data_IF_531039534537
#
_entry.id   IF_531039534537
#
_cell.length_a   1.000
_cell.length_b   1.000
_cell.length_c   1.000
_cell.angle_alpha   90.00
_cell.angle_beta   90.00
_cell.angle_gamma   90.00
#
_symmetry.space_group_name_H-M   'P 1'
#
loop_
_entity.id
_entity.type
_entity.pdbx_description
1 polymer ?
#
# COMPACT_ATOMS: atom_id res chain seq x y z
N UNK A 1 22.77 -14.82 -15.64
CA UNK A 1 21.33 -15.80 -15.95
C UNK A 1 21.20 -16.94 -15.07
N UNK A 2 20.89 -16.98 -13.71
CA UNK A 2 20.82 -17.70 -12.73
C UNK A 2 19.06 -17.80 -11.89
N UNK A 3 18.24 -16.94 -12.43
CA UNK A 3 16.98 -16.77 -11.88
C UNK A 3 16.13 -18.01 -12.89
N UNK A 4 15.64 -18.44 -12.02
CA UNK A 4 14.17 -19.72 -12.52
C UNK A 4 12.86 -19.06 -11.95
N UNK A 5 11.87 -19.42 -12.99
CA UNK A 5 10.55 -18.84 -12.39
C UNK A 5 10.47 -20.43 -11.95
N UNK A 6 9.65 -20.75 -10.82
CA UNK A 6 9.58 -21.50 -10.18
C UNK A 6 8.15 -22.67 -10.37
N UNK A 7 8.32 -23.87 -10.79
CA UNK A 7 7.07 -24.60 -10.65
C UNK A 7 6.48 -25.46 -10.06
N UNK A 8 5.80 -25.99 -9.92
CA UNK A 8 4.73 -26.68 -9.16
C UNK A 8 5.25 -27.87 -7.97
N UNK A 9 6.59 -28.57 -8.44
CA UNK A 9 7.11 -29.46 -8.01
C UNK A 9 8.19 -28.85 -6.88
N UNK A 10 8.63 -27.50 -6.47
CA UNK A 10 9.62 -26.37 -6.68
C UNK A 10 8.44 -25.78 -5.27
N UNK A 11 7.14 -25.74 -5.65
CA UNK A 11 6.52 -24.86 -4.24
C UNK A 11 6.81 -25.39 -2.63
N UNK A 12 6.56 -26.63 -2.58
CA UNK A 12 6.77 -27.24 -1.39
C UNK A 12 8.23 -26.48 -0.50
N UNK A 13 9.09 -26.70 -1.52
CA UNK A 13 10.55 -26.28 -1.13
C UNK A 13 10.97 -24.49 -1.05
N UNK A 14 10.05 -23.99 -1.41
CA UNK A 14 9.68 -22.42 -1.74
C UNK A 14 8.82 -22.21 -0.28
N UNK A 15 8.09 -23.09 -0.04
CA UNK A 15 7.11 -22.81 1.29
C UNK A 15 8.18 -22.78 2.46
N UNK A 16 9.02 -24.32 2.51
CA UNK A 16 9.93 -24.25 3.65
C UNK A 16 10.81 -23.31 3.81
N UNK A 17 11.29 -22.36 3.08
CA UNK A 17 11.98 -21.45 3.31
C UNK A 17 11.35 -20.05 3.90
N UNK A 18 10.05 -20.19 3.03
CA UNK A 18 9.40 -19.33 4.00
C UNK A 18 9.33 -19.38 5.54
N UNK A 19 8.63 -20.87 5.63
CA UNK A 19 8.33 -21.06 6.66
C UNK A 19 9.72 -21.19 7.75
N UNK A 20 11.18 -20.94 7.16
CA UNK A 20 12.08 -20.97 7.64
C UNK A 20 12.57 -19.34 7.93
N UNK A 21 12.47 -18.28 7.03
CA UNK A 21 13.02 -16.78 7.43
C UNK A 21 12.10 -16.45 7.99
N UNK A 22 10.29 -16.38 8.06
CA UNK A 22 9.11 -15.58 8.70
C UNK A 22 9.38 -16.33 9.96
N UNK A 23 9.88 -17.81 10.37
CA UNK A 23 9.60 -18.11 11.67
C UNK A 23 7.68 -18.57 11.76
N UNK A 24 7.64 -18.94 11.23
CA UNK A 24 5.95 -19.80 11.24
C UNK A 24 5.76 -21.20 10.62
N UNK A 25 4.88 -21.92 11.29
CA UNK A 25 4.63 -23.11 10.48
C UNK A 25 3.43 -23.13 9.92
N UNK A 26 2.98 -24.32 8.80
CA UNK A 26 1.48 -23.95 8.35
C UNK A 26 1.33 -25.40 8.25
N UNK A 27 -0.12 -25.78 8.91
CA UNK A 27 -0.62 -26.89 9.09
C UNK A 27 -1.23 -27.45 7.80
N UNK A 28 -1.37 -29.12 7.61
CA UNK A 28 -2.00 -29.66 6.44
C UNK A 28 -2.77 -28.93 6.04
N UNK A 29 -4.03 -28.32 6.23
CA UNK A 29 -5.05 -27.37 5.29
C UNK A 29 -4.62 -26.31 4.68
N UNK A 30 -3.76 -25.28 5.90
CA UNK A 30 -3.20 -24.38 5.37
C UNK A 30 -2.46 -24.13 4.15
N UNK A 31 -1.24 -25.95 4.39
CA UNK A 31 -0.53 -25.78 3.52
C UNK A 31 -1.12 -25.94 2.40
N UNK A 32 -1.99 -26.68 1.82
CA UNK A 32 -2.47 -26.90 0.24
C UNK A 32 -3.47 -25.36 0.19
N UNK A 33 -3.78 -24.69 1.22
CA UNK A 33 -4.40 -23.27 0.29
C UNK A 33 -3.42 -22.37 0.09
N UNK A 34 -2.16 -22.31 0.59
CA UNK A 34 -0.87 -21.41 0.55
C UNK A 34 -0.06 -22.16 -0.83
N UNK A 35 -0.04 -23.24 -1.55
CA UNK A 35 0.20 -23.95 -2.88
C UNK A 35 -0.81 -23.52 -3.74
N UNK A 36 -2.62 -23.71 -3.40
CA UNK A 36 -2.85 -23.40 -4.50
C UNK A 36 -3.15 -21.52 -4.50
N UNK A 37 -2.83 -20.86 -3.68
CA UNK A 37 -2.64 -19.68 -4.15
C UNK A 37 -1.84 -19.45 -4.75
N UNK A 38 -0.27 -19.61 -4.25
CA UNK A 38 0.68 -19.88 -5.24
C UNK A 38 0.69 -19.85 -6.55
N UNK A 39 -0.27 -21.35 -6.77
CA UNK A 39 -0.61 -21.66 -8.11
C UNK A 39 -1.21 -20.35 -8.65
N UNK A 40 -2.35 -19.86 -8.48
CA UNK A 40 -3.27 -19.70 -9.32
C UNK A 40 -3.18 -17.53 -9.03
N UNK A 41 -2.24 -16.85 -8.14
CA UNK A 41 -2.19 -15.65 -8.39
C UNK A 41 -0.44 -14.90 -7.88
N UNK A 42 0.38 -16.30 -8.10
CA UNK A 42 1.36 -15.63 -7.78
C UNK A 42 2.88 -16.25 -8.96
N UNK A 43 3.41 -15.61 -9.36
CA UNK A 43 4.61 -16.20 -10.05
C UNK A 43 6.23 -15.89 -8.98
N UNK A 44 6.75 -16.74 -8.73
CA UNK A 44 7.72 -17.15 -7.70
C UNK A 44 8.84 -17.55 -8.94
N UNK A 45 9.68 -16.97 -8.43
CA UNK A 45 11.15 -17.00 -8.83
C UNK A 45 12.16 -17.15 -7.80
N UNK A 46 13.35 -18.39 -8.32
CA UNK A 46 14.10 -18.80 -7.36
C UNK A 46 15.79 -18.77 -8.10
N UNK A 47 16.58 -18.95 -7.43
CA UNK A 47 17.74 -19.09 -7.34
C UNK A 47 18.31 -20.57 -6.97
N UNK A 48 18.82 -21.40 -8.03
CA UNK A 48 19.20 -22.74 -7.12
C UNK A 48 20.34 -22.96 -6.98
N UNK A 49 21.25 -23.26 -5.89
CA UNK A 49 22.06 -23.70 -5.30
C UNK A 49 22.40 -25.27 -5.49
N UNK A 50 23.46 -25.59 -6.68
CA UNK A 50 23.05 -27.47 -6.86
C UNK A 50 21.57 -28.15 -7.18
N UNK A 51 20.68 -28.62 -6.20
CA UNK A 51 19.33 -29.09 -6.33
C UNK A 51 18.50 -28.73 -5.78
N UNK A 52 19.30 -27.16 -4.84
CA UNK A 52 18.18 -26.47 -3.51
C UNK A 52 17.60 -25.52 -3.86
N UNK A 53 16.72 -24.62 -3.46
CA UNK A 53 16.26 -23.67 -3.57
C UNK A 53 16.91 -22.90 -2.81
N UNK A 54 17.54 -21.73 -3.21
CA UNK A 54 18.69 -21.23 -1.92
C UNK A 54 18.24 -19.74 -2.33
N UNK A 55 17.51 -19.28 -2.64
CA UNK A 55 16.82 -17.66 -2.95
C UNK A 55 15.63 -18.13 -3.47
N UNK A 56 14.23 -17.22 -3.18
CA UNK A 56 13.19 -17.01 -3.92
C UNK A 56 12.56 -15.55 -3.34
N UNK A 57 11.40 -14.75 -4.90
CA UNK A 57 10.92 -13.64 -4.88
C UNK A 57 9.40 -14.21 -5.06
N UNK A 58 8.48 -13.47 -4.55
CA UNK A 58 7.02 -13.73 -5.70
C UNK A 58 6.68 -12.43 -6.02
N UNK A 59 6.37 -12.31 -7.39
CA UNK A 59 5.72 -11.10 -7.89
C UNK A 59 4.29 -11.40 -7.80
N UNK A 60 3.04 -10.60 -7.30
CA UNK A 60 1.95 -10.98 -7.32
C UNK A 60 1.21 -9.81 -8.18
N UNK A 61 0.32 -10.13 -8.87
CA UNK A 61 -0.26 -9.38 -10.03
C UNK A 61 -1.56 -8.54 -9.27
N UNK A 62 -1.27 -7.16 -9.14
CA UNK A 62 -1.97 -6.46 -8.54
C UNK A 62 -2.84 -5.53 -9.32
N UNK A 63 -3.81 -4.50 -9.30
CA UNK A 63 -4.06 -2.88 -9.40
C UNK A 63 -4.38 -2.59 -8.06
N UNK A 64 -3.88 -1.21 -7.87
CA UNK A 64 -4.28 0.01 -7.18
C UNK A 64 -4.82 1.16 -7.00
N UNK A 65 -5.55 1.94 -6.53
CA UNK A 65 -5.70 3.02 -6.95
C UNK A 65 -5.32 4.24 -6.75
N UNK A 66 -5.07 4.83 -7.66
CA UNK A 66 -4.41 6.54 -7.48
C UNK A 66 -4.73 7.41 -8.15
N UNK A 67 -5.76 7.93 -6.88
CA UNK A 67 -7.38 8.55 -7.30
C UNK A 67 -8.35 7.71 -7.90
N UNK A 68 -8.92 8.08 -8.54
CA UNK A 68 -9.73 7.07 -8.81
C UNK A 68 -9.07 6.38 -10.56
N UNK A 69 -7.85 6.56 -10.86
CA UNK A 69 -7.48 5.72 -11.94
C UNK A 69 -6.57 4.14 -11.56
N UNK A 70 -6.79 3.37 -12.05
CA UNK A 70 -6.36 1.89 -11.41
C UNK A 70 -4.86 1.49 -12.56
N UNK A 71 -3.83 1.68 -11.61
CA UNK A 71 -2.84 1.35 -12.50
C UNK A 71 -2.07 -0.24 -11.49
N UNK A 72 -2.06 -0.58 -12.67
CA UNK A 72 -1.13 -1.99 -12.64
C UNK A 72 -0.02 -2.51 -12.05
N UNK A 73 -0.07 -3.00 -10.60
CA UNK A 73 0.81 -2.94 -9.63
C UNK A 73 2.00 -4.40 -9.45
N UNK A 74 3.21 -4.68 -9.10
CA UNK A 74 3.56 -5.61 -9.24
C UNK A 74 4.01 -5.45 -7.39
N UNK A 75 3.36 -6.75 -6.70
CA UNK A 75 3.42 -6.83 -5.47
C UNK A 75 4.99 -7.90 -5.27
N UNK A 76 5.53 -7.42 -4.32
CA UNK A 76 6.98 -8.12 -4.55
C UNK A 76 6.63 -8.68 -2.83
N UNK A 77 6.49 -9.96 -2.30
CA UNK A 77 6.47 -10.53 -1.50
C UNK A 77 7.09 -12.04 -1.29
N UNK A 78 7.49 -12.45 -0.47
CA UNK A 78 8.28 -13.92 0.46
C UNK A 78 9.46 -13.96 -0.02
N UNK A 79 10.07 -12.61 -0.06
CA UNK A 79 11.78 -12.34 -0.35
C UNK A 79 12.76 -12.89 0.59
N UNK A 80 12.85 -14.12 0.32
CA UNK A 80 13.95 -14.65 1.19
C UNK A 80 15.41 -15.58 0.11
N UNK A 81 16.22 -15.73 1.24
CA UNK A 81 17.22 -17.12 1.33
C UNK A 81 17.59 -17.40 2.51
N UNK A 82 18.05 -18.49 2.32
CA UNK A 82 18.62 -19.29 3.54
C UNK A 82 20.26 -18.74 4.27
N UNK A 83 20.11 -18.47 5.09
CA UNK A 83 21.51 -18.06 5.79
C UNK A 83 22.92 -18.34 5.13
N UNK A 84 23.11 -19.60 4.89
CA UNK A 84 24.17 -19.96 4.07
C UNK A 84 24.53 -19.68 2.95
N UNK A 85 23.23 -19.36 2.80
CA UNK A 85 23.51 -18.13 0.89
C UNK A 85 23.66 -17.23 1.08
N UNK A 86 23.41 -16.42 2.11
CA UNK A 86 22.95 -14.67 2.36
C UNK A 86 24.04 -13.87 1.25
N UNK A 87 25.09 -14.23 1.48
CA UNK A 87 26.55 -13.28 0.80
C UNK A 87 27.15 -13.33 -0.83
N UNK A 88 26.22 -14.25 -1.21
CA UNK A 88 25.91 -14.84 -2.85
C UNK A 88 25.41 -13.49 -3.74
N UNK A 89 24.60 -12.53 -2.69
CA UNK A 89 23.79 -12.15 -3.83
C UNK A 89 22.51 -12.47 -4.49
N UNK A 90 22.03 -13.24 -3.75
CA UNK A 90 20.98 -14.00 -4.92
C UNK A 90 19.80 -13.02 -4.98
N UNK A 91 19.15 -12.36 -4.09
CA UNK A 91 18.12 -11.58 -3.42
C UNK A 91 18.41 -10.16 -4.13
N UNK A 92 19.45 -9.63 -4.69
CA UNK A 92 19.72 -8.60 -5.44
C UNK A 92 19.54 -9.03 -6.60
N UNK A 93 19.92 -10.25 -7.53
CA UNK A 93 19.87 -10.69 -8.62
C UNK A 93 18.22 -11.12 -9.01
N UNK A 94 17.72 -11.16 -8.03
CA UNK A 94 15.46 -11.60 -8.06
C UNK A 94 14.95 -10.12 -8.35
N UNK A 95 15.25 -9.00 -7.14
CA UNK A 95 14.85 -8.28 -7.41
C UNK A 95 14.85 -7.08 -8.84
N UNK A 96 16.24 -7.84 -9.43
CA UNK A 96 16.46 -6.85 -10.75
C UNK A 96 15.85 -7.40 -11.98
N UNK A 97 15.44 -9.14 -11.39
CA UNK A 97 14.36 -9.64 -12.72
C UNK A 97 13.33 -9.45 -12.32
N UNK A 98 12.82 -9.10 -11.11
CA UNK A 98 11.52 -8.74 -10.93
C UNK A 98 11.19 -7.40 -11.55
N UNK A 99 12.18 -6.42 -11.55
CA UNK A 99 11.67 -4.98 -12.11
C UNK A 99 11.81 -5.23 -13.75
N UNK A 100 12.21 -6.13 -14.33
CA UNK A 100 12.23 -6.28 -15.68
C UNK A 100 11.08 -7.12 -16.53
N UNK A 101 11.07 -7.65 -15.26
CA UNK A 101 9.41 -8.75 -15.77
C UNK A 101 8.59 -8.03 -15.34
N UNK A 102 8.49 -7.11 -14.46
CA UNK A 102 7.73 -6.16 -14.70
C UNK A 102 7.14 -4.66 -15.31
N UNK A 103 8.57 -4.35 -16.14
CA UNK A 103 8.88 -3.05 -17.26
C UNK A 103 8.03 -4.28 -18.43
N UNK A 104 8.42 -5.59 -18.42
CA UNK A 104 8.26 -6.22 -19.61
C UNK A 104 6.54 -6.63 -19.93
N UNK A 105 5.86 -6.93 -18.66
CA UNK A 105 4.60 -7.37 -18.58
C UNK A 105 3.78 -5.74 -18.29
N UNK A 106 4.39 -4.63 -18.13
CA UNK A 106 3.59 -3.45 -18.36
C UNK A 106 2.82 -3.39 -16.79
N UNK A 107 3.58 -3.59 -15.65
CA UNK A 107 3.38 -3.33 -14.05
C UNK A 107 4.25 -1.61 -13.74
N UNK A 108 3.61 -0.45 -13.77
CA UNK A 108 4.44 0.72 -14.02
C UNK A 108 4.62 0.70 -12.46
N UNK A 109 3.92 0.46 -11.80
CA UNK A 109 4.14 0.72 -9.77
C UNK A 109 4.62 -0.72 -9.63
N UNK A 110 5.02 -0.87 -8.41
CA UNK A 110 5.37 -2.21 -7.07
C UNK A 110 5.40 -1.54 -6.48
N UNK A 111 4.76 -2.32 -5.07
CA UNK A 111 4.72 -2.54 -3.56
C UNK A 111 5.64 -3.46 -2.87
N UNK A 112 5.51 -3.59 -1.68
CA UNK A 112 5.94 -4.44 -0.68
C UNK A 112 5.81 -3.96 0.93
N UNK A 113 5.79 -5.10 1.46
CA UNK A 113 6.22 -4.83 3.28
C UNK A 113 7.24 -4.81 3.32
N UNK A 114 8.39 -4.01 3.98
CA UNK A 114 9.79 -4.24 3.73
C UNK A 114 10.05 -5.03 5.41
N UNK A 115 10.49 -6.19 5.28
CA UNK A 115 11.49 -6.68 6.57
C UNK A 115 12.56 -5.71 7.23
N UNK A 116 13.27 -4.96 5.74
CA UNK A 116 14.26 -3.51 6.53
C UNK A 116 14.07 -2.88 5.37
N UNK A 117 13.78 -1.64 5.65
CA UNK A 117 13.85 -0.68 4.76
C UNK A 117 15.13 -0.39 3.85
N UNK A 118 15.77 -0.21 5.15
CA UNK A 118 16.85 0.23 4.14
C UNK A 118 17.97 -0.49 3.64
N UNK A 119 16.98 -2.09 3.35
CA UNK A 119 17.51 -3.07 1.99
C UNK A 119 16.76 -2.17 1.38
N UNK A 120 15.58 -2.15 1.20
CA UNK A 120 14.96 -1.82 -0.32
C UNK A 120 15.09 -0.25 -0.88
N UNK A 121 15.33 0.23 0.00
CA UNK A 121 15.53 1.80 -0.54
C UNK A 121 17.05 1.82 -1.64
N UNK A 122 17.85 0.69 -1.20
CA UNK A 122 19.38 0.58 -2.37
C UNK A 122 18.67 0.32 -3.53
N UNK A 123 17.58 -0.62 -3.72
CA UNK A 123 16.93 -0.74 -5.05
C UNK A 123 15.97 -0.31 -5.47
N UNK A 124 15.55 1.31 -5.22
CA UNK A 124 14.65 2.45 -5.60
C UNK A 124 13.21 2.42 -5.00
N UNK A 125 12.86 1.36 -3.96
CA UNK A 125 11.85 1.54 -3.12
C UNK A 125 12.27 2.55 -2.35
N UNK A 126 11.00 3.60 -2.27
CA UNK A 126 10.88 4.44 -1.04
C UNK A 126 9.63 4.25 -0.27
N UNK A 127 9.78 4.50 1.33
CA UNK A 127 9.05 4.26 2.47
C UNK A 127 7.60 4.81 1.31
N UNK A 128 6.12 4.75 1.38
CA UNK A 128 4.99 5.34 0.50
C UNK A 128 3.81 5.21 1.29
N UNK A 129 3.76 4.55 2.68
CA UNK A 129 1.76 4.30 3.41
C UNK A 129 2.77 4.43 4.74
N UNK A 130 1.62 4.68 5.88
CA UNK A 130 1.84 4.61 7.06
C UNK A 130 0.40 4.49 7.79
N UNK A 131 0.26 3.69 8.62
CA UNK A 131 -0.45 3.50 9.84
C UNK A 131 -0.62 4.30 10.73
N UNK A 132 -1.87 4.62 10.92
CA UNK A 132 -2.13 5.51 12.48
C UNK A 132 -2.80 3.96 13.07
N UNK A 133 -2.03 4.30 14.11
CA UNK A 133 -2.95 2.77 15.25
C UNK A 133 -3.15 4.02 16.55
N UNK A 134 -4.43 3.80 17.13
CA UNK A 134 -4.73 4.23 18.37
C UNK A 134 -5.58 3.52 19.01
N UNK A 135 -5.43 3.54 20.90
CA UNK A 135 -5.45 2.88 22.01
C UNK A 135 -7.01 3.76 22.84
N UNK A 136 -7.82 3.44 23.35
CA UNK A 136 -8.86 3.18 23.56
C UNK A 136 -9.43 2.65 24.60
N UNK A 137 -9.76 2.87 25.94
CA UNK A 137 -10.25 2.30 26.72
C UNK A 137 -11.56 2.98 27.20
N UNK A 138 -12.20 1.38 27.85
CA UNK A 138 -13.85 2.17 28.73
C UNK A 138 -14.46 3.17 28.51
N UNK A 139 -13.51 4.11 29.16
CA UNK A 139 -13.62 5.69 29.66
C UNK A 139 -13.97 6.70 28.57
N UNK A 140 -13.32 6.18 27.20
CA UNK A 140 -13.34 7.02 26.10
C UNK A 140 -14.70 6.70 24.94
N UNK A 141 -15.19 5.44 25.21
CA UNK A 141 -16.81 4.99 24.53
C UNK A 141 -17.90 5.56 24.81
N UNK A 142 -17.48 7.37 24.77
CA UNK A 142 -18.71 8.14 25.09
C UNK A 142 -19.76 8.56 23.49
N UNK A 143 -20.92 7.57 23.93
CA UNK A 143 -21.98 7.77 22.84
C UNK A 143 -22.26 8.98 22.06
N UNK A 144 -22.19 9.12 20.97
CA UNK A 144 -22.49 10.66 20.15
C UNK A 144 -24.10 10.77 20.07
N UNK A 145 -24.02 11.88 19.19
CA UNK A 145 -25.48 12.26 19.29
C UNK A 145 -26.03 10.68 18.34
N UNK A 146 -27.36 10.28 18.66
CA UNK A 146 -28.16 9.24 18.01
C UNK A 146 -28.41 9.73 16.51
N UNK A 147 -27.77 8.70 15.45
CA UNK A 147 -28.38 9.04 14.12
C UNK A 147 -29.55 8.09 13.46
N UNK A 148 -29.67 8.42 12.35
CA UNK A 148 -31.31 7.46 12.38
C UNK A 148 -31.04 6.08 11.33
N UNK A 149 -29.95 5.56 10.80
CA UNK A 149 -29.37 4.67 10.16
C UNK A 149 -29.16 3.30 11.19
N UNK A 150 -29.00 2.67 10.97
CA UNK A 150 -28.77 0.61 11.25
C UNK A 150 -27.80 0.19 10.83
N UNK A 151 -27.20 -0.98 11.77
CA UNK A 151 -26.03 -1.69 11.78
C UNK A 151 -26.13 -2.53 11.72
N UNK A 152 -25.94 -3.91 10.28
CA UNK A 152 -25.75 -4.76 10.07
C UNK A 152 -24.15 -5.73 9.90
N UNK A 153 -24.17 -7.03 10.62
CA UNK A 153 -23.32 -7.87 11.02
C UNK A 153 -23.10 -9.31 9.97
N UNK A 154 -22.09 -8.88 9.43
CA UNK A 154 -21.66 -9.86 8.45
C UNK A 154 -20.36 -10.85 8.80
N UNK A 155 -19.91 -11.74 8.48
CA UNK A 155 -18.90 -12.68 8.21
C UNK A 155 -18.79 -13.09 6.92
N UNK A 156 -17.47 -13.70 6.36
CA UNK A 156 -17.02 -14.45 5.49
C UNK A 156 -17.73 -15.35 4.13
N UNK A 157 -18.93 -16.06 5.04
CA UNK A 157 -19.82 -16.60 4.58
C UNK A 157 -21.00 -16.01 3.92
N UNK A 158 -21.42 -15.02 4.37
CA UNK A 158 -22.34 -13.78 4.20
C UNK A 158 -21.84 -12.62 3.35
N UNK A 159 -21.15 -12.57 2.72
CA UNK A 159 -20.32 -11.14 1.98
C UNK A 159 -21.30 -10.74 1.22
N UNK A 160 -21.21 -9.48 1.41
CA UNK A 160 -22.47 -8.23 0.85
C UNK A 160 -21.52 -7.57 -0.08
N UNK A 161 -21.80 -7.36 -0.81
CA UNK A 161 -21.39 -7.01 -2.61
C UNK A 161 -21.39 -5.51 -2.22
N UNK A 162 -22.09 -4.76 -1.40
CA UNK A 162 -22.23 -3.24 -1.24
C UNK A 162 -20.90 -3.04 -0.62
N UNK A 163 -20.08 -4.00 0.11
CA UNK A 163 -19.03 -3.64 1.21
C UNK A 163 -17.81 -3.15 -0.03
N UNK A 164 -18.27 -3.59 -1.24
CA UNK A 164 -16.87 -3.54 -2.16
C UNK A 164 -16.84 -1.81 -2.69
N UNK A 165 -18.29 -1.74 -2.91
CA UNK A 165 -18.32 -0.09 -3.42
C UNK A 165 -18.17 0.92 -2.33
N UNK A 166 -18.18 0.28 -1.33
CA UNK A 166 -18.28 1.37 -0.03
C UNK A 166 -16.33 1.78 0.14
N UNK A 167 -15.79 0.04 -0.19
CA UNK A 167 -14.38 0.49 0.07
C UNK A 167 -13.81 1.36 -1.47
N UNK A 168 -13.93 1.18 -2.92
CA UNK A 168 -13.88 1.28 -3.56
C UNK A 168 -13.80 3.20 -3.57
N UNK A 169 -15.11 3.44 -3.17
CA UNK A 169 -15.23 4.89 -3.06
C UNK A 169 -14.41 5.69 -1.89
N UNK A 170 -14.00 4.66 -1.39
CA UNK A 170 -13.22 5.41 -0.46
C UNK A 170 -11.39 5.45 -0.75
N UNK A 171 -11.16 4.12 -1.34
CA UNK A 171 -9.90 4.44 -1.98
C UNK A 171 -9.64 5.07 -2.82
N UNK A 172 -10.14 5.54 -3.65
CA UNK A 172 -10.50 6.72 -4.65
C UNK A 172 -9.91 7.82 -4.40
N UNK A 173 -10.00 8.26 -2.96
CA UNK A 173 -9.83 9.31 -2.40
C UNK A 173 -7.70 9.62 -1.92
N UNK A 174 -6.92 7.95 -2.21
CA UNK A 174 -5.95 7.72 -1.70
C UNK A 174 -5.08 7.67 -2.83
N UNK A 175 -3.54 6.88 -3.32
CA UNK A 175 -2.68 6.37 -3.75
C UNK A 175 -2.05 5.16 -3.07
N UNK A 176 -2.20 4.30 -3.45
CA UNK A 176 -1.59 3.17 -3.08
C UNK A 176 -2.80 1.90 -2.15
N UNK A 177 -4.52 2.46 -2.32
CA UNK A 177 -5.51 1.27 -1.61
C UNK A 177 -5.47 0.18 -2.93
N UNK A 178 -5.51 -0.96 -2.39
CA UNK A 178 -5.50 -2.13 -3.38
C UNK A 178 -6.78 -2.11 -4.14
N UNK A 179 -6.90 -2.99 -5.18
CA UNK A 179 -7.78 -2.62 -5.94
C UNK A 179 -8.23 -4.46 -5.74
N UNK A 180 -9.57 -4.52 -4.94
CA UNK A 180 -10.25 -6.20 -3.95
C UNK A 180 -11.54 -5.77 -5.00
N UNK A 181 -10.94 -7.08 -5.66
CA UNK A 181 -12.07 -8.65 -6.24
C UNK A 181 -12.82 -9.29 -5.36
N UNK A 182 -13.87 -9.73 -5.50
CA UNK A 182 -14.55 -10.77 -4.16
C UNK A 182 -13.83 -11.93 -3.46
N UNK A 183 -12.98 -12.36 -4.60
CA UNK A 183 -11.72 -13.55 -4.27
C UNK A 183 -11.08 -12.88 -3.18
N UNK A 184 -10.15 -11.68 -3.22
CA UNK A 184 -9.41 -11.15 -2.47
C UNK A 184 -10.13 -10.85 -0.85
N UNK A 185 -11.27 -10.26 -1.30
CA UNK A 185 -12.11 -9.93 -0.13
C UNK A 185 -12.70 -11.38 0.98
N UNK A 186 -12.76 -12.79 0.36
CA UNK A 186 -13.14 -13.77 0.81
C UNK A 186 -11.93 -14.16 1.33
N UNK A 187 -10.74 -14.38 0.21
CA UNK A 187 -9.66 -15.16 0.83
C UNK A 187 -8.41 -14.18 1.95
N UNK A 188 -8.52 -13.06 1.63
CA UNK A 188 -7.04 -12.40 2.15
C UNK A 188 -7.65 -11.20 3.37
N UNK A 189 -8.95 -10.38 3.26
CA UNK A 189 -9.35 -9.34 4.34
C UNK A 189 -9.96 -10.07 5.07
N UNK A 190 -10.91 -10.86 4.83
CA UNK A 190 -12.05 -11.74 6.31
C UNK A 190 -11.14 -11.88 7.29
N UNK A 191 -10.04 -12.73 7.08
CA UNK A 191 -9.48 -13.39 7.98
C UNK A 191 -10.07 -14.22 9.31
N UNK A 192 -10.08 -13.34 10.44
CA UNK A 192 -11.17 -13.76 11.56
C UNK A 192 -11.99 -12.68 12.13
N UNK A 193 -12.31 -11.81 11.39
CA UNK A 193 -12.86 -10.82 11.39
C UNK A 193 -14.48 -10.79 11.09
N UNK A 194 -15.43 -9.96 11.76
CA UNK A 194 -16.27 -9.46 11.38
C UNK A 194 -16.60 -8.42 10.76
N UNK A 195 -17.53 -7.94 9.98
CA UNK A 195 -17.90 -6.97 9.26
C UNK A 195 -19.25 -6.17 9.62
N UNK A 196 -19.06 -5.07 9.82
CA UNK A 196 -20.49 -4.11 10.01
C UNK A 196 -20.67 -3.40 9.21
N UNK A 197 -21.69 -2.93 8.22
CA UNK A 197 -22.35 -1.60 7.45
C UNK A 197 -23.18 -1.43 8.53
N UNK A 198 -23.00 0.19 8.07
CA UNK A 198 -23.92 1.76 8.83
C UNK A 198 -24.62 1.90 7.51
N UNK A 199 -25.83 1.53 7.15
CA UNK A 199 -26.55 1.80 6.66
C UNK A 199 -27.51 3.24 7.09
N UNK A 200 -27.95 4.37 5.89
CA UNK A 200 -28.93 5.76 6.58
C UNK A 200 -29.88 5.01 6.40
N UNK A 201 -30.86 6.09 6.56
CA UNK A 201 -32.78 6.16 6.77
C UNK A 201 -33.31 5.53 5.60
N UNK A 202 -32.88 5.80 4.18
CA UNK A 202 -32.62 5.22 3.27
C UNK A 202 -32.51 3.27 2.77
N UNK A 203 -31.63 2.99 3.92
CA UNK A 203 -31.11 1.80 3.76
C UNK A 203 -29.84 1.66 2.70
N UNK A 204 -29.35 2.88 2.48
CA UNK A 204 -28.08 2.65 1.69
C UNK A 204 -26.95 2.81 2.35
N UNK A 205 -26.00 1.67 1.96
CA UNK A 205 -24.96 1.52 2.78
C UNK A 205 -23.80 2.68 2.68
N UNK A 206 -23.46 2.87 4.13
CA UNK A 206 -22.81 4.51 3.81
C UNK A 206 -21.38 4.52 4.75
N UNK A 207 -21.08 3.40 4.95
CA UNK A 207 -20.08 2.77 5.77
C UNK A 207 -19.77 1.78 6.67
N UNK A 208 -18.11 0.99 6.73
CA UNK A 208 -18.27 -0.11 7.44
C UNK A 208 -16.91 -0.07 8.47
N UNK A 209 -16.66 -1.33 9.16
CA UNK A 209 -15.53 -1.48 9.69
C UNK A 209 -15.37 -3.07 10.09
N UNK A 210 -14.54 -3.59 9.88
CA UNK A 210 -14.05 -4.76 9.97
C UNK A 210 -13.25 -5.18 11.39
N UNK A 211 -13.74 -5.71 12.55
CA UNK A 211 -13.19 -5.87 13.98
C UNK A 211 -12.84 -7.32 14.28
N UNK A 212 -12.52 -7.62 15.25
CA UNK A 212 -12.88 -8.57 15.86
C UNK A 212 -13.05 -8.66 17.30
N UNK A 213 -13.42 -9.24 18.54
CA UNK A 213 -13.25 -9.26 20.20
C UNK A 213 -13.16 -10.45 20.88
N UNK A 214 -11.87 -10.05 21.16
CA UNK A 214 -11.32 -11.26 21.91
C UNK A 214 -10.51 -10.43 23.58
N UNK A 215 -10.68 -11.72 25.15
CA UNK A 215 -9.95 -11.07 25.71
C UNK A 215 -10.59 -9.82 25.99
N UNK A 216 -11.13 -9.16 25.88
CA UNK A 216 -12.22 -7.81 26.35
C UNK A 216 -11.34 -6.98 25.59
N UNK A 217 -10.72 -7.11 24.63
CA UNK A 217 -10.37 -6.05 23.46
C UNK A 217 -11.13 -6.67 22.04
N UNK A 218 -10.85 -4.56 22.07
CA UNK A 218 -11.71 -4.67 20.24
C UNK A 218 -10.95 -4.80 19.29
N UNK A 219 -10.37 -5.49 18.25
CA UNK A 219 -9.24 -4.39 17.87
C UNK A 219 -10.21 -4.21 16.46
N UNK A 220 -10.38 -3.04 15.90
CA UNK A 220 -10.72 -2.64 14.53
C UNK A 220 -9.30 -2.61 13.69
N UNK A 221 -9.36 -3.39 12.62
CA UNK A 221 -8.15 -3.52 11.56
C UNK A 221 -8.80 -2.22 10.46
N UNK A 222 -9.99 -2.34 9.96
CA UNK A 222 -10.59 -1.21 8.84
C UNK A 222 -11.87 -0.39 9.45
N UNK A 223 -11.72 0.82 9.22
CA UNK A 223 -12.46 1.91 9.90
C UNK A 223 -12.77 2.69 8.59
N UNK A 224 -14.19 2.56 7.82
CA UNK A 224 -14.21 3.11 6.56
C UNK A 224 -15.51 3.98 6.38
N UNK A 225 -15.86 5.22 6.71
CA UNK A 225 -17.02 6.18 6.65
C UNK A 225 -16.87 6.72 5.46
N UNK A 226 -18.01 6.83 4.81
CA UNK A 226 -17.80 7.75 3.81
C UNK A 226 -18.33 9.14 3.98
N UNK A 227 -19.04 9.37 5.30
CA UNK A 227 -19.14 10.57 5.58
C UNK A 227 -19.99 10.65 7.70
N UNK A 228 -20.02 11.87 7.65
CA UNK A 228 -19.74 12.18 9.11
C UNK A 228 -21.00 10.97 9.89
N UNK A 229 -22.18 11.36 9.35
CA UNK A 229 -23.50 10.26 9.55
C UNK A 229 -22.75 8.73 10.07
N UNK A 230 -22.25 8.34 9.16
CA UNK A 230 -21.70 6.77 9.15
C UNK A 230 -20.64 6.94 10.13
N UNK A 231 -19.49 7.35 10.41
CA UNK A 231 -18.72 7.59 11.10
C UNK A 231 -19.35 7.79 12.39
N UNK A 232 -20.49 8.51 12.71
CA UNK A 232 -21.21 8.80 14.23
C UNK A 232 -22.19 7.10 14.23
N UNK A 233 -22.59 6.98 13.70
CA UNK A 233 -23.51 5.17 13.61
C UNK A 233 -22.25 4.30 13.96
N UNK A 234 -20.82 4.43 13.32
CA UNK A 234 -20.06 3.11 13.36
C UNK A 234 -19.87 3.12 14.69
N UNK A 235 -19.17 4.62 15.22
CA UNK A 235 -18.89 5.04 17.22
C UNK A 235 -19.44 4.41 17.59
N UNK A 236 -21.14 5.46 17.69
CA UNK A 236 -21.77 4.52 18.57
C UNK A 236 -22.21 2.72 18.39
N UNK A 237 -22.03 2.32 17.40
CA UNK A 237 -21.91 0.90 17.56
C UNK A 237 -20.57 0.48 18.08
N UNK A 238 -19.61 0.46 18.07
CA UNK A 238 -18.47 0.44 18.54
C UNK A 238 -18.76 0.65 20.26
N UNK A 239 -19.69 2.16 20.52
CA UNK A 239 -19.85 2.60 22.10
C UNK A 239 -21.15 1.29 22.90
N UNK A 240 -21.67 0.98 21.71
CA UNK A 240 -22.77 -0.21 22.75
C UNK A 240 -22.29 -1.36 23.24
N UNK A 241 -20.52 -1.82 22.86
CA UNK A 241 -19.95 -2.74 23.63
C UNK A 241 -19.21 -2.46 24.69
N UNK A 242 -19.46 -1.40 25.53
CA UNK A 242 -18.85 -1.12 26.51
C UNK A 242 -18.70 -1.73 27.84
N UNK A 243 -19.79 -2.64 27.80
CA UNK A 243 -20.11 -3.97 28.99
C UNK A 243 -19.08 -5.56 28.37
N UNK A 244 -18.96 -4.76 27.36
CA UNK A 244 -18.02 -6.18 26.83
C UNK A 244 -16.56 -6.11 26.73
N UNK A 245 -16.05 -5.06 26.47
CA UNK A 245 -14.50 -4.50 26.12
C UNK A 245 -14.17 -3.34 27.49
N UNK A 246 -12.65 -3.20 27.92
CA UNK A 246 -12.08 -2.76 28.00
C UNK A 246 -11.06 -2.01 27.59
N UNK A 247 -11.01 -2.40 26.39
CA UNK A 247 -9.88 -2.02 25.45
C UNK A 247 -10.26 -2.17 23.95
N UNK A 248 -9.81 -0.89 23.27
CA UNK A 248 -10.48 -0.72 21.61
C UNK A 248 -9.07 -0.21 21.31
N UNK A 249 -9.01 -0.84 20.09
CA UNK A 249 -7.32 -0.34 19.23
C UNK A 249 -8.18 -0.42 17.79
N UNK A 250 -7.70 0.74 16.92
CA UNK A 250 -7.97 1.17 15.85
C UNK A 250 -6.93 1.16 14.82
N UNK A 251 -7.06 0.84 13.85
CA UNK A 251 -6.12 0.78 12.67
C UNK A 251 -6.55 2.15 11.64
N UNK A 252 -6.66 3.31 11.46
CA UNK A 252 -6.97 4.11 10.33
C UNK A 252 -5.85 4.96 9.81
N UNK A 253 -6.50 5.96 8.89
CA UNK A 253 -5.16 7.05 8.41
C UNK A 253 -5.30 7.87 9.01
N UNK A 254 -3.96 8.78 8.90
CA UNK A 254 -3.50 10.03 9.83
C UNK A 254 -4.36 11.08 10.06
N UNK A 255 -5.58 10.74 9.14
CA UNK A 255 -6.42 12.58 8.99
C UNK A 255 -7.64 11.95 9.29
N UNK A 256 -7.79 11.13 9.60
CA UNK A 256 -9.16 10.50 10.38
C UNK A 256 -9.44 11.07 11.55
N UNK A 257 -10.80 12.29 11.35
CA UNK A 257 -11.11 13.28 12.63
C UNK A 257 -11.71 12.37 13.89
N UNK A 258 -11.66 11.39 13.83
CA UNK A 258 -12.86 10.82 14.58
C UNK A 258 -12.19 10.51 16.26
N UNK A 259 -10.98 10.84 16.48
CA UNK A 259 -9.67 11.33 17.07
C UNK A 259 -10.45 12.15 18.22
N UNK A 260 -10.48 13.20 17.02
CA UNK A 260 -10.62 14.91 17.25
C UNK A 260 -12.13 14.92 18.24
N UNK A 261 -12.84 14.16 17.95
CA UNK A 261 -14.67 13.92 18.19
C UNK A 261 -14.73 13.22 19.81
N UNK A 262 -14.00 12.99 20.58
CA UNK A 262 -13.32 12.35 21.79
C UNK A 262 -13.50 13.49 23.06
N UNK A 263 -13.91 13.23 24.03
CA UNK A 263 -14.22 13.77 25.18
C UNK A 263 -12.56 13.96 25.74
N UNK A 264 -11.72 13.11 25.84
CA UNK A 264 -10.74 12.94 26.26
C UNK A 264 -9.72 12.72 24.62
N UNK A 265 -9.75 13.62 23.69
CA UNK A 265 -8.77 13.35 22.53
C UNK A 265 -7.31 12.79 22.52
N UNK A 266 -6.31 13.15 24.10
CA UNK A 266 -5.38 12.52 24.36
C UNK A 266 -5.50 11.16 24.38
N UNK A 267 -5.39 10.33 23.66
CA UNK A 267 -5.42 8.91 23.64
C UNK A 267 -4.12 8.37 23.29
N UNK A 268 -3.69 6.98 23.78
CA UNK A 268 -2.19 6.69 22.96
C UNK A 268 -2.71 6.83 21.30
N UNK A 269 -1.70 7.25 20.77
CA UNK A 269 -1.55 6.81 19.31
C UNK A 269 -0.58 7.07 18.66
N UNK A 270 0.11 6.07 17.60
CA UNK A 270 1.34 6.16 17.00
C UNK A 270 0.79 5.80 15.53
N UNK A 271 2.30 6.18 14.89
CA UNK A 271 2.00 6.72 13.60
C UNK A 271 3.40 5.00 13.05
N UNK A 272 2.46 4.31 12.29
CA UNK A 272 4.01 3.24 11.56
C UNK A 272 3.72 3.17 10.19
N UNK A 273 5.61 3.76 9.43
CA UNK A 273 5.44 3.63 8.68
C UNK A 273 5.18 2.05 8.12
N UNK A 274 4.80 2.12 6.89
CA UNK A 274 4.57 0.17 6.64
C UNK A 274 4.77 -0.17 5.46
N UNK A 275 4.54 0.61 4.36
CA UNK A 275 4.46 -0.16 3.28
C UNK A 275 5.32 0.81 2.36
N UNK A 276 5.99 -0.29 1.12
CA UNK A 276 7.23 1.01 0.22
C UNK A 276 6.47 0.77 -1.00
N UNK A 277 6.81 1.98 -2.00
CA UNK A 277 6.25 2.10 -3.59
C UNK A 277 7.50 1.90 -3.85
N UNK A 278 7.29 1.99 -5.60
CA UNK A 278 8.43 2.16 -6.70
C UNK A 278 7.73 2.30 -7.64
N UNK A 279 8.64 3.14 -8.53
CA UNK A 279 8.19 3.63 -9.86
C UNK A 279 8.75 2.23 -10.50
N UNK A 280 8.23 1.77 -11.68
CA UNK A 280 9.25 0.88 -11.98
C UNK A 280 9.40 0.98 -13.39
N UNK A 281 8.59 1.86 -14.29
CA UNK A 281 9.08 2.54 -15.38
C UNK A 281 8.28 3.59 -15.38
N UNK A 282 8.90 4.69 -15.49
CA UNK A 282 8.86 6.63 -15.16
C UNK A 282 8.07 6.70 -16.57
N UNK A 283 7.89 6.39 -17.58
CA UNK A 283 7.40 7.03 -19.22
C UNK A 283 5.90 6.30 -18.72
N UNK A 284 5.63 5.17 -18.82
CA UNK A 284 4.38 4.47 -18.66
C UNK A 284 3.37 4.79 -17.79
N UNK A 285 4.34 5.25 -16.31
CA UNK A 285 3.54 5.46 -15.03
C UNK A 285 3.43 6.90 -15.57
N UNK A 286 3.50 7.83 -15.70
CA UNK A 286 3.69 9.05 -16.17
C UNK A 286 2.39 9.19 -16.94
N UNK A 287 2.48 8.49 -18.18
CA UNK A 287 1.11 8.59 -19.44
C UNK A 287 -0.29 8.48 -18.96
N UNK A 288 -0.56 7.70 -17.64
CA UNK A 288 -1.50 7.65 -16.91
C UNK A 288 -1.78 8.47 -15.18
N UNK A 289 -0.46 9.24 -15.47
CA UNK A 289 -0.88 9.59 -13.45
C UNK A 289 -1.43 11.19 -13.61
N UNK A 290 -2.61 11.21 -13.58
CA UNK A 290 -3.18 12.85 -13.71
C UNK A 290 -2.40 13.92 -12.55
N UNK A 291 -1.98 14.82 -13.43
CA UNK A 291 -1.08 16.13 -12.48
C UNK A 291 -2.31 17.50 -12.19
N UNK A 292 -1.70 18.18 -11.07
CA UNK A 292 -2.93 19.52 -11.02
C UNK A 292 -2.02 20.22 -11.89
N UNK A 293 -2.71 20.92 -12.82
CA UNK A 293 -2.43 21.99 -13.81
C UNK A 293 -3.37 22.92 -13.18
N UNK A 294 -4.01 23.52 -12.63
CA UNK A 294 -4.85 24.17 -12.15
C UNK A 294 -3.98 25.72 -11.86
N UNK A 295 -2.67 25.81 -11.28
CA UNK A 295 -1.73 26.79 -11.14
C UNK A 295 -0.17 26.81 -11.34
N UNK A 296 -0.70 26.14 -12.74
CA UNK A 296 0.57 25.79 -13.40
C UNK A 296 1.18 26.92 -14.64
N UNK A 297 1.97 27.29 -14.25
CA UNK A 297 2.68 28.57 -14.76
C UNK A 297 4.18 28.63 -15.36
N UNK A 298 4.64 27.78 -14.64
CA UNK A 298 5.89 27.62 -15.37
C UNK A 298 6.17 25.86 -15.62
N UNK A 299 7.26 25.22 -16.69
CA UNK A 299 7.27 24.38 -17.02
C UNK A 299 8.14 23.60 -15.73
N UNK A 300 8.03 22.45 -15.64
CA UNK A 300 8.60 21.71 -14.57
C UNK A 300 9.59 20.54 -15.14
N UNK A 301 11.11 20.47 -15.10
CA UNK A 301 11.82 19.61 -15.73
C UNK A 301 12.33 18.96 -14.27
N UNK A 302 12.36 17.01 -14.97
CA UNK A 302 12.55 16.57 -13.76
C UNK A 302 14.06 15.63 -14.32
N UNK A 303 14.97 15.87 -13.65
CA UNK A 303 15.86 14.81 -14.31
C UNK A 303 16.11 13.58 -13.07
N UNK A 304 16.00 12.68 -13.80
CA UNK A 304 15.66 11.08 -12.62
C UNK A 304 16.75 9.96 -13.05
N UNK A 305 17.04 10.14 -11.62
CA UNK A 305 17.89 8.50 -11.74
C UNK A 305 17.67 7.13 -11.12
N UNK A 306 17.81 6.38 -11.88
CA UNK A 306 17.50 5.17 -11.16
C UNK A 306 18.68 4.13 -11.42
N UNK A 307 19.76 3.67 -10.25
CA UNK A 307 20.85 2.63 -10.39
C UNK A 307 20.64 1.39 -10.25
N UNK A 308 19.43 1.12 -10.99
CA UNK A 308 19.09 -0.26 -10.23
C UNK A 308 18.01 -0.73 -11.58
N UNK A 309 17.74 0.14 -12.00
CA UNK A 309 16.65 0.05 -13.35
C UNK A 309 17.12 1.17 -14.18
N UNK A 310 17.97 0.95 -15.42
CA UNK A 310 18.74 2.10 -15.99
C UNK A 310 17.66 2.93 -17.58
N UNK A 311 16.44 2.20 -17.52
CA UNK A 311 15.46 2.16 -18.73
C UNK A 311 14.56 3.68 -17.75
N UNK A 312 15.01 4.03 -16.31
CA UNK A 312 14.42 5.30 -15.63
C UNK A 312 15.42 5.91 -16.00
N UNK A 313 16.67 6.23 -16.53
CA UNK A 313 17.16 7.29 -16.25
C UNK A 313 17.05 8.09 -17.30
N UNK A 314 16.11 9.24 -17.24
CA UNK A 314 15.42 9.89 -18.50
C UNK A 314 14.74 11.61 -17.90
N UNK A 315 15.47 12.19 -18.90
CA UNK A 315 14.73 13.82 -18.31
C UNK A 315 13.30 13.86 -18.78
N UNK A 316 12.63 14.24 -17.89
CA UNK A 316 10.70 14.12 -17.93
C UNK A 316 10.88 15.98 -17.96
N UNK A 317 9.68 16.58 -18.84
CA UNK A 317 9.28 17.60 -19.11
C UNK A 317 7.79 17.75 -18.86
N UNK A 318 7.18 18.31 -17.64
CA UNK A 318 6.09 18.79 -17.55
C UNK A 318 5.57 19.80 -17.84
N UNK A 319 4.68 20.44 -18.78
CA UNK A 319 4.46 21.69 -19.31
C UNK A 319 2.91 21.31 -20.14
N UNK A 320 2.35 22.44 -20.82
CA UNK A 320 0.80 22.42 -21.22
C UNK A 320 -0.19 21.42 -20.63
N UNK A 321 -0.15 20.93 -20.01
CA UNK A 321 -1.29 19.72 -19.60
C UNK A 321 -0.81 18.83 -20.28
N UNK A 322 0.89 18.57 -21.07
CA UNK A 322 1.54 17.33 -21.43
C UNK A 322 2.45 16.87 -20.58
N UNK A 323 2.95 16.02 -20.82
CA UNK A 323 3.92 14.81 -20.21
C UNK A 323 4.66 14.29 -21.40
N UNK A 324 6.30 15.05 -21.21
CA UNK A 324 7.56 14.38 -22.81
C UNK A 324 8.43 14.24 -21.96
N UNK A 325 8.97 12.76 -22.41
CA UNK A 325 10.47 12.52 -22.46
C UNK A 325 11.41 13.03 -23.12
N UNK A 326 12.63 13.70 -22.73
CA UNK A 326 13.30 14.69 -23.60
C UNK A 326 14.73 13.78 -23.66
N UNK A 327 15.38 13.53 -25.01
CA UNK A 327 16.29 12.95 -25.03
C UNK A 327 17.96 13.96 -24.65
N UNK A 328 17.94 14.99 -24.48
CA UNK A 328 18.89 16.32 -24.93
C UNK A 328 19.09 16.36 -22.65
N UNK A 329 20.15 16.24 -22.21
CA UNK A 329 20.12 16.68 -20.77
C UNK A 329 20.29 18.34 -20.76
N UNK A 330 19.15 19.05 -20.42
CA UNK A 330 19.24 20.31 -20.44
C UNK A 330 20.06 20.61 -18.80
N UNK A 331 21.22 20.81 -19.08
CA UNK A 331 22.23 21.34 -17.98
C UNK A 331 22.01 22.34 -17.16
N UNK A 332 21.17 23.27 -17.17
CA UNK A 332 21.58 24.77 -16.45
C UNK A 332 20.08 24.45 -15.80
N UNK A 333 18.83 23.70 -16.13
CA UNK A 333 17.81 24.25 -15.25
C UNK A 333 17.51 22.42 -14.85
N UNK A 334 16.39 22.54 -13.93
CA UNK A 334 16.00 20.91 -13.96
C UNK A 334 15.63 20.79 -12.16
N UNK A 335 15.42 19.95 -11.94
CA UNK A 335 14.81 19.12 -11.03
C UNK A 335 15.78 17.78 -10.51
N UNK A 336 17.17 17.66 -9.99
CA UNK A 336 17.74 16.52 -10.00
C UNK A 336 16.78 15.77 -8.59
N UNK A 337 17.11 14.25 -8.94
CA UNK A 337 16.01 13.44 -7.86
C UNK A 337 16.14 12.03 -8.34
N UNK A 338 16.09 11.26 -7.69
CA UNK A 338 16.40 9.58 -7.68
C UNK A 338 14.82 9.01 -7.50
N UNK A 339 14.77 8.06 -8.43
CA UNK A 339 13.85 6.94 -8.28
C UNK A 339 13.10 6.88 -6.96
N UNK A 340 13.50 7.07 -5.62
CA UNK A 340 13.24 6.99 -4.25
C UNK A 340 12.51 8.09 -3.74
N UNK A 341 13.07 9.03 -4.27
CA UNK A 341 12.30 10.37 -4.07
C UNK A 341 11.13 10.63 -4.86
N UNK A 342 11.22 10.14 -6.52
CA UNK A 342 9.71 10.17 -7.16
C UNK A 342 9.31 9.72 -6.73
N UNK A 343 9.21 8.29 -6.24
CA UNK A 343 8.01 7.53 -6.29
C UNK A 343 7.20 7.84 -5.16
N UNK A 344 8.33 8.27 -3.82
CA UNK A 344 7.46 8.99 -2.43
C UNK A 344 6.70 10.07 -2.10
N UNK A 345 7.80 11.06 -4.02
CA UNK A 345 6.73 11.93 -4.14
C UNK A 345 5.22 11.72 -4.80
N UNK A 346 4.99 10.97 -5.46
CA UNK A 346 4.32 10.32 -6.85
C UNK A 346 2.69 9.76 -6.53
N UNK A 347 3.17 9.36 -4.93
CA UNK A 347 2.09 8.48 -4.32
C UNK A 347 1.75 9.87 -3.13
N UNK A 348 2.35 10.95 -2.62
CA UNK A 348 1.96 11.82 -1.71
C UNK A 348 2.31 11.62 -0.89
N UNK A 349 3.13 10.67 -0.52
CA UNK A 349 3.51 10.89 0.88
C UNK A 349 4.71 12.05 1.45
N UNK A 350 5.23 11.77 1.04
CA UNK A 350 6.60 13.35 1.17
C UNK A 350 6.04 13.76 -0.10
N UNK A 351 6.01 15.41 0.30
CA UNK A 351 6.24 16.55 -0.64
C UNK A 351 7.69 17.03 -1.01
N UNK A 352 7.18 17.80 -2.66
CA UNK A 352 8.93 18.12 -3.05
C UNK A 352 9.43 19.02 -2.06
N UNK A 353 8.71 20.45 -1.10
CA UNK A 353 9.54 20.81 -0.71
C UNK A 353 10.03 20.06 0.89
N UNK A 354 9.77 19.24 1.16
CA UNK A 354 9.92 18.29 2.01
C UNK A 354 11.13 17.85 1.67
N UNK A 355 11.65 17.43 0.30
CA UNK A 355 12.39 16.35 0.40
C UNK A 355 13.63 17.51 -0.31
N UNK A 356 13.49 18.49 -0.76
CA UNK A 356 14.39 19.36 -0.85
C UNK A 356 14.89 20.78 0.62
N UNK A 357 14.45 20.19 1.48
CA UNK A 357 14.47 20.86 2.69
C UNK A 357 15.65 19.98 3.22
N UNK A 358 15.30 18.13 2.61
CA UNK A 358 16.50 17.33 3.33
C UNK A 358 17.38 17.21 2.53
N UNK A 359 17.78 18.52 1.68
CA UNK A 359 18.43 17.70 0.21
C UNK A 359 18.67 16.35 -0.35
N UNK A 360 17.22 15.80 -0.49
CA UNK A 360 17.19 14.62 -1.38
C UNK A 360 17.17 14.97 -3.03
N UNK A 361 16.50 16.07 -3.08
CA UNK A 361 16.06 16.87 -4.62
C UNK A 361 17.04 18.02 -4.37
N UNK A 362 17.16 18.56 -5.69
CA UNK A 362 18.00 20.02 -5.75
C UNK A 362 17.36 20.91 -6.62
N UNK A 363 17.06 21.76 -6.92
CA UNK A 363 16.65 23.06 -7.73
C UNK A 363 16.31 24.13 -7.11
N UNK A 364 16.44 25.03 -8.59
CA UNK A 364 15.74 26.24 -7.69
C UNK A 364 14.52 26.33 -7.32
N UNK A 365 14.21 27.83 -6.08
CA UNK A 365 13.11 27.66 -5.20
C UNK A 365 12.12 27.59 -6.17
N UNK A 366 12.22 28.29 -7.46
CA UNK A 366 11.35 28.63 -8.33
C UNK A 366 10.65 27.62 -8.95
N UNK A 367 11.62 26.45 -9.15
CA UNK A 367 11.51 25.13 -9.93
C UNK A 367 10.67 24.02 -8.75
N UNK A 368 11.32 24.56 -7.87
CA UNK A 368 10.86 23.30 -6.48
C UNK A 368 9.20 23.36 -6.08
N UNK A 369 9.21 25.07 -5.90
CA UNK A 369 7.85 25.51 -5.63
C UNK A 369 6.67 25.16 -7.02
N UNK A 370 7.58 24.96 -8.39
CA UNK A 370 6.37 24.46 -9.10
C UNK A 370 6.01 23.43 -9.50
N UNK A 371 6.99 22.30 -9.10
CA UNK A 371 6.47 21.05 -8.62
C UNK A 371 5.96 20.39 -7.54
N UNK A 372 5.88 21.38 -6.55
CA UNK A 372 5.15 21.18 -5.64
C UNK A 372 3.63 21.29 -5.63
N UNK A 373 3.41 22.47 -7.05
CA UNK A 373 2.10 22.76 -7.22
C UNK A 373 1.72 22.14 -7.91
N UNK A 374 2.40 21.13 -9.12
CA UNK A 374 1.61 20.43 -10.01
C UNK A 374 1.50 18.51 -9.49
N UNK A 375 2.28 18.73 -8.67
CA UNK A 375 1.92 16.84 -7.32
C UNK A 375 0.16 17.36 -7.11
N UNK A 376 -0.37 16.45 -6.79
CA UNK A 376 -1.76 16.23 -6.37
C UNK A 376 -1.22 16.50 -4.67
N UNK A 377 -2.21 17.24 -3.97
CA UNK A 377 -2.28 17.15 -2.47
C UNK A 377 -2.92 15.85 -1.80
N UNK A 378 -2.99 14.60 -2.74
CA UNK A 378 -3.67 13.44 -2.46
C UNK A 378 -2.71 12.54 -1.54
N UNK A 379 -3.11 11.60 -0.24
CA UNK A 379 -2.51 11.10 0.83
C UNK A 379 -2.46 9.47 -0.11
N UNK A 380 -1.48 8.81 0.64
CA UNK A 380 -1.01 7.85 0.44
C UNK A 380 -1.46 6.94 1.71
N UNK A 381 -2.06 5.87 1.19
CA UNK A 381 -3.00 4.61 2.22
C UNK A 381 -2.90 3.27 1.69
N UNK A 382 -2.85 2.39 2.73
CA UNK A 382 -3.34 0.89 2.50
C UNK A 382 -3.40 0.06 3.47
N UNK A 383 -4.74 -0.47 3.54
CA UNK A 383 -4.83 -1.52 4.81
C UNK A 383 -4.06 -2.84 4.11
N UNK A 384 -4.34 -3.37 3.03
CA UNK A 384 -3.56 -5.01 2.79
C UNK A 384 -2.49 -4.99 3.42
N UNK A 385 -1.97 -6.55 3.19
CA UNK A 385 -1.33 -6.52 3.68
C UNK A 385 -0.73 -7.93 2.71
N UNK A 386 0.24 -8.51 2.35
CA UNK A 386 0.57 -9.15 1.05
C UNK A 386 2.35 -9.51 1.16
#
# INVERSE_FOLDING_TARGET
>A
MNVIQLKEDRFREALRLSEYAFQYKVDGERLQQQLTKMKESHEIYGIMEGEDVAAKLHLIPFHIYIGKEKFKMGGVAGVATYPEYRRSGYVKELLQHSLQTMKNDGYTVSMLHPFAVSFYRKYGWELCANLFVCHMTKSDLVMKKQVNGTVKRFNKENHPEEVEKIYETFAEHFSGMLVRDEKWWLQAVYDDLTLAIYYDKNKTAAGYMLYKIENYKMTVEEFVPLHNEARNGLWNFICQHDSMIKELEMTVIENEPLLYTLQEPRVKAEIKPYFMGRIVDVEQFLKQYELNWNNAQQEVILHITDSFAPWNNVTVRLANHEITIIEEEIKDKGISLDINALSTIMFGYKRPLQLNELELISGSEEEIRAFENIVPVRKAFIYDFF
#
